data_IF_548006632954
#
_entry.id   IF_548006632954
#
_cell.length_a   1.000
_cell.length_b   1.000
_cell.length_c   1.000
_cell.angle_alpha   90.00
_cell.angle_beta   90.00
_cell.angle_gamma   90.00
#
_symmetry.space_group_name_H-M   'P 1'
#
loop_
_entity.id
_entity.type
_entity.pdbx_description
1 polymer ?
#
# COMPACT_ATOMS: atom_id res chain seq x y z
N UNK A 1 15.21 -13.86 -21.51
CA UNK A 1 13.82 -13.60 -21.61
C UNK A 1 12.69 -13.49 -22.65
N UNK A 2 13.17 -12.17 -23.79
CA UNK A 2 12.28 -11.83 -24.60
C UNK A 2 11.69 -12.61 -25.64
N UNK A 3 11.90 -13.70 -25.73
CA UNK A 3 12.27 -15.06 -26.48
C UNK A 3 10.81 -16.01 -25.74
N UNK A 4 10.93 -15.49 -24.65
CA UNK A 4 9.92 -16.79 -23.70
C UNK A 4 8.21 -16.26 -23.44
N UNK A 5 8.53 -14.84 -23.54
CA UNK A 5 7.26 -14.30 -23.24
C UNK A 5 6.44 -14.37 -24.18
N UNK A 6 7.02 -14.16 -25.70
CA UNK A 6 6.41 -14.35 -26.71
C UNK A 6 6.11 -15.52 -27.00
N UNK A 7 6.54 -16.73 -26.89
CA UNK A 7 6.18 -17.90 -26.55
C UNK A 7 5.16 -18.48 -26.24
N UNK A 8 4.80 -17.98 -24.77
CA UNK A 8 4.02 -18.57 -23.90
C UNK A 8 2.62 -17.95 -24.36
N UNK A 9 2.47 -16.25 -24.59
CA UNK A 9 1.37 -15.74 -25.84
C UNK A 9 0.63 -16.82 -26.27
N UNK A 10 1.76 -17.36 -27.24
CA UNK A 10 1.13 -17.85 -28.47
C UNK A 10 1.36 -19.69 -28.36
N UNK A 11 1.49 -20.01 -27.29
CA UNK A 11 1.65 -21.37 -26.74
C UNK A 11 -0.28 -21.39 -26.12
N UNK A 12 -0.90 -20.11 -25.66
CA UNK A 12 -2.13 -20.32 -24.82
C UNK A 12 -2.85 -19.97 -26.15
N UNK A 13 -2.81 -19.53 -27.30
CA UNK A 13 -3.33 -19.48 -28.36
C UNK A 13 -3.50 -21.04 -29.12
N UNK A 14 -2.36 -21.51 -28.99
CA UNK A 14 -2.54 -23.13 -29.80
C UNK A 14 -3.34 -23.69 -28.91
N UNK A 15 -3.62 -23.70 -27.46
CA UNK A 15 -4.35 -24.86 -26.85
C UNK A 15 -5.63 -24.29 -26.28
N UNK A 16 -5.88 -23.20 -27.19
CA UNK A 16 -7.66 -22.89 -27.37
C UNK A 16 -8.04 -24.01 -28.18
N UNK A 17 -6.87 -24.21 -29.64
CA UNK A 17 -8.01 -24.43 -30.48
C UNK A 17 -8.28 -25.97 -30.14
N UNK A 18 -7.95 -26.58 -29.49
CA UNK A 18 -7.79 -27.57 -29.27
C UNK A 18 -8.82 -28.48 -28.52
N UNK A 19 -10.12 -27.77 -27.64
CA UNK A 19 -11.16 -27.75 -27.48
C UNK A 19 -12.68 -26.99 -28.42
N UNK A 20 -13.00 -27.84 -28.77
CA UNK A 20 -13.94 -28.21 -29.62
C UNK A 20 -15.51 -27.24 -29.01
N UNK A 21 -15.86 -26.49 -29.91
CA UNK A 21 -17.43 -25.71 -29.74
C UNK A 21 -17.13 -24.28 -28.93
N UNK A 22 -16.26 -23.39 -29.66
CA UNK A 22 -16.12 -21.73 -29.37
C UNK A 22 -17.15 -21.50 -30.44
N UNK A 23 -17.30 -20.21 -30.54
CA UNK A 23 -17.94 -19.72 -31.37
C UNK A 23 -16.96 -18.94 -32.55
N UNK A 24 -16.91 -19.00 -33.32
CA UNK A 24 -15.78 -19.11 -34.70
C UNK A 24 -14.91 -17.26 -34.44
N UNK A 25 -16.69 -16.09 -34.33
CA UNK A 25 -16.73 -14.78 -34.01
C UNK A 25 -15.54 -14.55 -32.51
N UNK A 26 -16.71 -15.45 -31.97
CA UNK A 26 -15.52 -14.91 -30.74
C UNK A 26 -13.98 -15.19 -30.44
N UNK A 27 -13.63 -16.51 -30.87
CA UNK A 27 -12.23 -16.84 -31.23
C UNK A 27 -11.72 -15.40 -31.87
N UNK A 28 -12.10 -15.32 -33.28
CA UNK A 28 -11.56 -14.46 -33.83
C UNK A 28 -11.31 -12.83 -33.26
N UNK A 29 -12.29 -12.60 -32.07
CA UNK A 29 -12.57 -11.27 -31.84
C UNK A 29 -11.03 -10.95 -30.55
N UNK A 30 -11.20 -12.51 -29.67
CA UNK A 30 -10.04 -12.28 -28.64
C UNK A 30 -8.84 -12.77 -29.33
N UNK A 31 -8.30 -13.10 -30.40
CA UNK A 31 -6.95 -13.17 -31.41
C UNK A 31 -6.66 -11.46 -31.63
N UNK A 32 -8.00 -10.63 -32.29
CA UNK A 32 -7.28 -9.39 -32.84
C UNK A 32 -7.21 -8.97 -31.53
N UNK A 33 -7.86 -8.50 -29.93
CA UNK A 33 -7.49 -7.90 -28.89
C UNK A 33 -6.19 -8.20 -28.66
N UNK A 34 -5.94 -9.58 -28.77
CA UNK A 34 -4.83 -10.17 -27.96
C UNK A 34 -3.40 -9.13 -28.56
N UNK A 35 -3.65 -9.31 -30.08
CA UNK A 35 -2.74 -8.67 -30.78
C UNK A 35 -2.43 -7.53 -30.71
N UNK A 36 -3.75 -6.30 -30.86
CA UNK A 36 -3.77 -5.08 -30.99
C UNK A 36 -2.83 -4.41 -29.19
N UNK A 37 -3.37 -4.95 -28.28
CA UNK A 37 -2.85 -5.24 -26.76
C UNK A 37 -1.37 -4.96 -26.97
N UNK A 38 -0.61 -6.43 -27.26
CA UNK A 38 0.26 -6.59 -27.61
C UNK A 38 1.40 -5.73 -28.24
N UNK A 39 0.43 -5.53 -29.72
CA UNK A 39 1.91 -3.80 -30.01
C UNK A 39 1.54 -2.68 -28.95
N UNK A 40 0.91 -2.64 -28.62
CA UNK A 40 0.86 -1.23 -27.92
C UNK A 40 1.71 -1.20 -26.46
N UNK A 41 1.77 -2.67 -25.74
CA UNK A 41 2.56 -3.19 -25.09
C UNK A 41 4.09 -3.56 -25.56
N UNK A 42 4.55 -3.77 -26.20
CA UNK A 42 5.93 -3.83 -26.49
C UNK A 42 6.17 -2.66 -27.23
N UNK A 43 5.68 -2.21 -27.74
CA UNK A 43 5.72 -0.27 -27.67
C UNK A 43 6.24 0.20 -26.65
N UNK A 44 5.20 0.16 -25.65
CA UNK A 44 5.74 0.98 -24.33
C UNK A 44 6.98 0.40 -23.71
N UNK A 45 7.39 -1.12 -24.01
CA UNK A 45 8.57 -1.63 -23.35
C UNK A 45 9.86 -1.53 -23.98
N UNK A 46 9.53 -1.20 -25.65
CA UNK A 46 10.77 -0.71 -26.44
C UNK A 46 11.22 0.89 -25.88
N UNK A 47 10.48 1.90 -25.84
CA UNK A 47 9.81 3.26 -25.87
C UNK A 47 10.81 3.76 -24.66
N UNK A 48 10.33 3.13 -23.83
CA UNK A 48 10.05 3.81 -22.24
C UNK A 48 11.02 2.56 -21.20
N UNK A 49 12.45 2.17 -21.81
CA UNK A 49 13.24 1.23 -20.83
C UNK A 49 13.14 1.43 -19.31
N UNK A 50 13.24 2.87 -19.39
CA UNK A 50 13.01 3.26 -17.84
C UNK A 50 11.50 3.83 -16.90
N UNK A 51 11.08 2.93 -16.84
CA UNK A 51 10.00 2.93 -15.29
C UNK A 51 9.50 4.22 -14.81
N UNK A 52 11.06 4.93 -14.58
CA UNK A 52 10.84 6.24 -13.72
C UNK A 52 10.89 7.05 -14.09
N UNK A 53 10.61 7.50 -15.72
CA UNK A 53 11.25 8.77 -16.13
C UNK A 53 9.98 9.30 -16.61
N UNK A 54 9.37 10.14 -15.85
CA UNK A 54 7.99 10.30 -15.56
C UNK A 54 8.11 11.45 -17.42
N UNK A 55 9.58 11.99 -17.58
CA UNK A 55 9.20 13.00 -19.11
C UNK A 55 9.10 12.42 -19.76
N UNK A 56 9.87 11.30 -20.09
CA UNK A 56 9.62 10.24 -21.31
C UNK A 56 8.45 9.54 -21.55
N UNK A 57 7.61 9.21 -20.10
CA UNK A 57 6.23 8.50 -20.13
C UNK A 57 5.08 9.70 -20.53
N UNK A 58 5.12 10.86 -20.33
CA UNK A 58 4.32 11.64 -21.02
C UNK A 58 4.93 12.05 -22.66
N UNK A 59 5.74 12.79 -22.46
CA UNK A 59 6.21 12.39 -23.95
C UNK A 59 5.80 11.24 -24.68
N UNK A 60 5.56 10.44 -24.51
CA UNK A 60 5.40 9.33 -25.14
C UNK A 60 3.75 9.38 -25.51
N UNK A 61 3.15 9.67 -24.24
CA UNK A 61 1.63 9.48 -24.28
C UNK A 61 0.61 10.46 -24.81
N UNK A 62 1.73 11.63 -25.10
CA UNK A 62 1.16 13.00 -25.91
C UNK A 62 1.35 12.31 -27.33
N UNK A 63 2.27 11.69 -28.28
CA UNK A 63 2.93 11.63 -29.07
C UNK A 63 1.87 9.96 -29.76
N UNK A 64 1.52 9.53 -28.75
CA UNK A 64 0.68 8.75 -28.67
C UNK A 64 -0.63 8.99 -28.93
N UNK A 65 -1.25 9.57 -28.25
CA UNK A 65 -2.63 10.67 -28.22
C UNK A 65 -2.64 11.40 -29.59
N UNK A 66 -1.74 11.93 -29.90
CA UNK A 66 -1.86 12.62 -31.60
C UNK A 66 -1.83 11.47 -32.83
N UNK A 67 -1.00 11.14 -32.50
CA UNK A 67 -1.36 9.89 -33.66
C UNK A 67 -2.46 8.86 -34.05
N UNK A 68 -3.39 9.30 -32.90
CA UNK A 68 -4.94 8.82 -32.51
C UNK A 68 -5.88 9.54 -32.64
N UNK A 69 -5.63 10.80 -32.78
CA UNK A 69 -6.47 11.99 -32.97
C UNK A 69 -7.38 12.07 -31.51
N UNK A 70 -6.66 11.45 -30.35
CA UNK A 70 -7.51 11.58 -29.36
C UNK A 70 -6.70 13.07 -28.55
N UNK A 71 -8.09 14.00 -28.17
CA UNK A 71 -7.38 15.30 -27.22
C UNK A 71 -6.65 14.76 -25.94
N UNK A 72 -5.45 15.30 -25.55
CA UNK A 72 -4.80 15.21 -24.52
C UNK A 72 -4.49 16.63 -23.52
N UNK A 73 -4.63 16.40 -22.82
CA UNK A 73 -3.50 17.97 -21.69
C UNK A 73 -3.05 17.18 -20.77
N UNK A 74 -2.61 18.08 -19.86
CA UNK A 74 -1.57 17.78 -18.73
C UNK A 74 -1.43 19.07 -17.82
N UNK A 75 -1.24 18.71 -16.53
CA UNK A 75 -1.14 19.43 -15.54
C UNK A 75 0.11 19.93 -15.35
N UNK A 76 0.46 20.43 -14.02
CA UNK A 76 1.97 20.81 -13.24
C UNK A 76 2.51 19.91 -13.12
N UNK A 77 2.08 18.32 -12.30
CA UNK A 77 2.68 17.57 -12.01
C UNK A 77 3.17 16.35 -12.90
N UNK A 78 2.61 16.55 -13.95
CA UNK A 78 2.81 15.89 -15.33
C UNK A 78 1.81 14.68 -15.31
N UNK A 79 0.49 15.05 -14.83
CA UNK A 79 -0.37 13.71 -14.63
C UNK A 79 -1.17 14.27 -16.85
N UNK A 80 -1.02 12.93 -17.31
CA UNK A 80 -1.71 13.16 -18.42
C UNK A 80 -2.97 13.09 -18.47
N UNK A 81 -3.88 13.43 -19.25
CA UNK A 81 -5.42 13.38 -19.34
C UNK A 81 -5.71 13.32 -20.97
N UNK A 82 -6.38 12.14 -21.07
CA UNK A 82 -6.89 11.74 -22.44
C UNK A 82 -8.09 11.85 -22.26
N UNK A 83 -9.14 12.31 -23.67
CA UNK A 83 -10.32 12.38 -23.62
C UNK A 83 -11.09 11.83 -25.04
N UNK A 84 -11.88 10.81 -24.93
CA UNK A 84 -12.64 10.80 -26.44
C UNK A 84 -14.25 11.09 -25.79
N UNK A 85 -14.84 11.74 -26.84
CA UNK A 85 -16.19 12.35 -26.69
C UNK A 85 -17.17 11.05 -26.69
N UNK A 86 -18.09 10.60 -26.57
CA UNK A 86 -19.59 9.73 -27.12
C UNK A 86 -19.24 9.46 -28.16
N UNK A 87 -19.32 8.14 -29.05
CA UNK A 87 -19.70 7.92 -30.23
C UNK A 87 -21.57 8.23 -30.06
N UNK A 88 -21.68 8.23 -31.36
CA UNK A 88 -22.96 9.22 -31.64
C UNK A 88 -24.31 8.11 -31.34
N UNK A 89 -24.86 8.80 -30.59
CA UNK A 89 -26.23 7.66 -30.25
C UNK A 89 -25.52 7.16 -28.61
N UNK A 90 -25.17 7.58 -28.03
CA UNK A 90 -24.25 7.04 -27.00
C UNK A 90 -24.21 8.13 -26.04
N UNK A 91 -24.19 9.45 -26.13
CA UNK A 91 -24.72 10.69 -25.77
C UNK A 91 -24.97 10.37 -24.05
N UNK A 92 -26.09 9.72 -23.96
CA UNK A 92 -26.53 9.60 -22.62
C UNK A 92 -26.13 9.01 -21.67
N UNK A 93 -24.98 8.12 -22.41
CA UNK A 93 -24.91 6.34 -22.01
C UNK A 93 -23.55 7.46 -20.42
N UNK A 94 -23.77 6.12 -19.65
CA UNK A 94 -22.94 6.74 -18.61
C UNK A 94 -21.60 6.55 -19.26
N UNK A 95 -20.58 7.80 -18.09
CA UNK A 95 -19.25 7.91 -18.42
C UNK A 95 -18.25 7.08 -17.40
N UNK A 96 -17.56 6.91 -18.66
CA UNK A 96 -16.42 6.29 -17.35
C UNK A 96 -14.87 6.57 -17.28
N UNK A 97 -14.42 6.88 -16.30
CA UNK A 97 -12.23 7.33 -16.26
C UNK A 97 -11.93 6.21 -15.81
N UNK A 98 -10.70 5.71 -16.27
CA UNK A 98 -10.28 4.60 -16.36
C UNK A 98 -8.52 5.39 -15.86
N UNK A 99 -8.04 5.13 -14.71
CA UNK A 99 -7.35 5.70 -14.38
C UNK A 99 -5.99 4.67 -13.91
N UNK A 100 -4.49 5.25 -14.05
CA UNK A 100 -3.49 4.49 -14.18
C UNK A 100 -2.66 5.04 -13.37
N UNK A 101 -1.97 4.96 -12.45
CA UNK A 101 -0.66 5.29 -11.92
C UNK A 101 0.85 5.06 -12.57
N UNK A 102 1.32 6.05 -12.75
CA UNK A 102 2.88 6.17 -13.83
C UNK A 102 3.85 6.56 -12.88
N UNK A 103 5.08 6.00 -13.55
CA UNK A 103 6.48 6.73 -12.56
C UNK A 103 6.81 5.72 -11.69
N UNK A 104 6.04 4.54 -11.33
CA UNK A 104 5.96 3.43 -10.53
C UNK A 104 6.19 1.87 -10.51
N UNK A 105 7.06 0.95 -9.79
CA UNK A 105 7.26 -0.57 -10.87
C UNK A 105 8.14 -0.81 -11.58
N UNK A 106 7.84 -1.84 -11.74
CA UNK A 106 8.41 -3.00 -12.63
C UNK A 106 7.72 -2.18 -14.41
N UNK A 107 8.17 -2.51 -14.98
CA UNK A 107 7.49 -2.58 -16.38
C UNK A 107 6.08 -3.33 -16.88
N UNK A 108 6.09 -4.54 -16.51
CA UNK A 108 4.72 -5.42 -16.44
C UNK A 108 3.72 -4.31 -15.73
N UNK A 109 4.46 -4.44 -14.31
CA UNK A 109 3.31 -3.56 -13.48
C UNK A 109 2.37 -2.49 -14.16
N UNK A 110 3.69 -1.53 -14.63
CA UNK A 110 3.38 -0.25 -14.78
C UNK A 110 2.49 -0.47 -16.60
N UNK A 111 2.77 -0.74 -17.02
CA UNK A 111 2.53 -0.91 -18.70
C UNK A 111 2.08 -1.43 -19.32
N UNK A 112 1.51 -2.90 -18.28
CA UNK A 112 0.15 -3.49 -18.60
C UNK A 112 -0.86 -2.76 -18.58
N UNK A 113 -1.43 -2.29 -17.11
CA UNK A 113 -2.43 -1.23 -17.11
C UNK A 113 -2.66 -0.20 -18.26
N UNK A 114 -1.41 0.72 -18.27
CA UNK A 114 -1.00 1.61 -19.53
C UNK A 114 -1.56 1.16 -20.97
N UNK A 115 -0.80 -0.29 -21.20
CA UNK A 115 -1.70 -0.73 -22.26
C UNK A 115 -3.30 -1.00 -22.73
N UNK A 116 -3.47 -1.22 -21.30
CA UNK A 116 -5.02 -1.70 -21.14
C UNK A 116 -5.59 -0.47 -21.53
N UNK A 117 -5.38 0.71 -21.01
CA UNK A 117 -6.00 1.69 -20.68
C UNK A 117 -6.01 2.47 -22.02
N UNK A 118 -4.71 2.89 -22.76
CA UNK A 118 -4.94 2.90 -24.00
C UNK A 118 -5.52 2.22 -25.33
N UNK A 119 -5.56 0.84 -25.16
CA UNK A 119 -6.28 0.00 -25.88
C UNK A 119 -7.97 0.24 -25.86
N UNK A 120 -8.44 0.22 -24.77
CA UNK A 120 -9.54 1.18 -24.64
C UNK A 120 -10.40 2.39 -25.25
N UNK A 121 -9.42 3.20 -24.77
CA UNK A 121 -9.57 4.66 -25.50
C UNK A 121 -10.28 4.22 -26.68
N UNK A 122 -8.95 4.38 -27.51
CA UNK A 122 -8.76 3.70 -29.22
C UNK A 122 -9.66 3.01 -29.52
N UNK A 123 -10.11 1.72 -28.79
CA UNK A 123 -10.90 0.61 -30.09
C UNK A 123 -12.49 0.23 -29.86
N UNK A 124 -12.79 0.88 -28.09
CA UNK A 124 -13.70 0.57 -27.97
C UNK A 124 -15.06 1.72 -28.88
N UNK A 125 -15.57 1.29 -29.30
CA UNK A 125 -16.66 1.81 -30.41
C UNK A 125 -17.77 2.08 -30.18
N UNK A 126 -18.70 1.56 -29.08
CA UNK A 126 -19.72 1.88 -28.34
C UNK A 126 -19.84 2.25 -27.21
N UNK A 127 -19.80 3.85 -26.80
CA UNK A 127 -19.69 3.70 -25.68
C UNK A 127 -19.83 5.54 -24.99
N UNK A 128 -20.00 5.72 -23.69
CA UNK A 128 -20.35 6.82 -23.60
C UNK A 128 -19.15 8.06 -23.67
N UNK A 129 -19.15 8.91 -22.61
CA UNK A 129 -17.83 9.93 -22.52
C UNK A 129 -16.62 9.11 -21.89
N UNK A 130 -15.44 8.47 -22.46
CA UNK A 130 -14.30 8.17 -21.85
C UNK A 130 -13.33 9.21 -21.60
N UNK A 131 -12.84 9.05 -20.54
CA UNK A 131 -11.60 9.65 -19.83
C UNK A 131 -10.64 8.74 -19.47
N UNK A 132 -9.14 8.71 -19.87
CA UNK A 132 -8.21 8.35 -19.52
C UNK A 132 -7.01 9.57 -18.16
N UNK A 133 -6.77 8.96 -16.99
CA UNK A 133 -5.97 9.46 -16.12
C UNK A 133 -4.81 8.99 -15.57
N UNK A 134 -3.90 9.72 -16.49
CA UNK A 134 -2.55 9.20 -16.00
C UNK A 134 -2.15 9.78 -14.84
N UNK A 135 -1.83 9.74 -13.96
CA UNK A 135 -1.23 10.04 -12.64
C UNK A 135 0.14 9.94 -11.76
N UNK A 136 0.91 11.28 -12.02
CA UNK A 136 2.33 10.49 -11.57
C UNK A 136 2.27 9.94 -9.84
N UNK A 137 3.13 8.66 -9.67
CA UNK A 137 2.86 8.14 -8.11
C UNK A 137 4.24 8.06 -7.54
N UNK A 138 5.23 8.79 -7.95
CA UNK A 138 6.63 8.60 -7.85
C UNK A 138 7.06 8.78 -6.29
N UNK A 139 6.18 9.12 -5.37
CA UNK A 139 6.26 9.15 -3.81
C UNK A 139 5.24 8.58 -3.07
N UNK A 140 5.37 8.24 -2.35
CA UNK A 140 4.75 7.93 -0.73
C UNK A 140 3.03 8.60 -0.85
N UNK A 141 3.37 9.96 -1.28
CA UNK A 141 2.31 11.40 -1.01
C UNK A 141 1.27 11.14 -2.16
N UNK A 142 1.41 9.87 -2.93
CA UNK A 142 0.63 10.18 -4.45
C UNK A 142 0.07 11.50 -4.64
N UNK A 143 1.54 12.37 -4.68
CA UNK A 143 1.04 13.68 -5.11
C UNK A 143 0.40 14.42 -6.23
N UNK A 144 0.48 13.48 -7.71
CA UNK A 144 -0.45 13.36 -8.86
C UNK A 144 -1.43 13.28 -8.70
N UNK A 145 -1.92 12.28 -7.90
CA UNK A 145 -3.56 12.29 -7.56
C UNK A 145 -4.05 13.32 -6.91
N UNK A 146 -3.22 13.76 -5.81
CA UNK A 146 -3.79 14.90 -5.20
C UNK A 146 -3.76 16.10 -6.20
N UNK A 147 -3.37 16.28 -6.83
CA UNK A 147 -2.90 17.58 -7.39
C UNK A 147 -4.43 17.59 -8.92
N UNK A 148 -4.42 16.44 -9.37
CA UNK A 148 -6.39 16.23 -10.51
C UNK A 148 -7.08 17.32 -10.07
N UNK A 149 -7.26 18.16 -10.97
CA UNK A 149 -8.25 18.98 -10.82
C UNK A 149 -9.66 18.05 -10.56
N UNK A 150 -10.43 18.54 -9.63
CA UNK A 150 -12.04 17.93 -9.45
C UNK A 150 -13.05 17.90 -10.55
N UNK A 151 -12.71 18.97 -11.57
CA UNK A 151 -12.90 18.79 -13.07
C UNK A 151 -12.67 17.67 -14.05
N UNK A 152 -11.72 16.90 -14.18
CA UNK A 152 -11.46 15.53 -14.46
C UNK A 152 -11.95 14.38 -13.43
N UNK A 153 -12.22 14.57 -12.39
CA UNK A 153 -13.23 13.33 -11.65
C UNK A 153 -14.49 13.53 -11.63
N UNK A 154 -15.37 14.82 -12.57
CA UNK A 154 -16.57 14.53 -12.69
C UNK A 154 -17.16 13.21 -13.81
N UNK A 155 -17.87 12.71 -13.72
CA UNK A 155 -18.55 11.50 -13.99
C UNK A 155 -18.79 10.19 -13.69
N UNK A 156 -19.30 9.12 -14.10
CA UNK A 156 -20.63 8.38 -12.92
C UNK A 156 -19.41 7.48 -12.81
N UNK A 157 -18.91 6.60 -13.19
CA UNK A 157 -17.53 5.22 -13.03
C UNK A 157 -16.39 6.14 -12.76
N UNK A 158 -15.81 5.47 -12.13
CA UNK A 158 -14.05 5.46 -12.48
C UNK A 158 -13.68 4.29 -12.00
N UNK A 159 -12.63 3.77 -12.91
CA UNK A 159 -11.81 2.54 -12.56
C UNK A 159 -10.23 2.69 -12.42
N UNK A 160 -10.01 2.15 -11.37
CA UNK A 160 -8.54 2.05 -11.46
C UNK A 160 -7.24 0.95 -11.99
N UNK A 161 -6.79 1.00 -12.83
CA UNK A 161 -6.07 -0.30 -13.04
C UNK A 161 -4.65 0.01 -12.49
N UNK A 162 -4.38 -1.62 -12.10
CA UNK A 162 -3.08 -1.86 -10.93
C UNK A 162 -2.76 -2.86 -11.92
N UNK A 163 -2.01 -3.46 -11.38
CA UNK A 163 -0.97 -4.78 -11.68
C UNK A 163 -1.59 -5.88 -10.73
N UNK A 164 -1.88 -7.46 -10.46
CA UNK A 164 -1.64 -8.24 -9.63
C UNK A 164 -1.43 -9.24 -10.61
N UNK A 165 -0.19 -10.55 -9.56
CA UNK A 165 -0.24 -11.74 -9.71
C UNK A 165 -2.09 -12.38 -10.28
N UNK A 166 -3.37 -12.35 -9.18
CA UNK A 166 -4.17 -12.49 -9.86
C UNK A 166 -5.37 -11.68 -10.16
N UNK A 167 -5.93 -11.59 -10.66
CA UNK A 167 -6.95 -10.58 -10.74
C UNK A 167 -8.12 -10.33 -9.30
N UNK A 168 -8.81 -9.15 -8.83
CA UNK A 168 -9.06 -9.22 -8.13
C UNK A 168 -9.93 -7.69 -8.30
N UNK A 169 -11.12 -7.69 -7.45
CA UNK A 169 -11.36 -6.19 -7.34
C UNK A 169 -11.48 -5.38 -6.21
N UNK A 170 -10.35 -4.12 -5.85
CA UNK A 170 -10.32 -3.54 -4.31
C UNK A 170 -11.50 -2.49 -4.33
N UNK A 171 -12.20 -2.44 -3.48
CA UNK A 171 -13.23 -1.75 -3.04
C UNK A 171 -13.03 -1.21 -1.95
N UNK A 172 -12.37 -0.42 -1.39
CA UNK A 172 -11.81 -0.30 -0.24
C UNK A 172 -10.34 0.02 -0.22
N UNK A 173 -10.34 1.14 0.70
CA UNK A 173 -8.38 0.88 1.50
C UNK A 173 -8.76 1.70 2.60
N UNK A 174 -7.55 1.35 3.77
CA UNK A 174 -7.27 1.97 4.77
C UNK A 174 -7.37 3.23 4.41
N UNK A 175 -7.27 4.32 5.37
CA UNK A 175 -7.36 5.82 6.15
C UNK A 175 -5.58 5.67 6.74
N UNK A 176 -5.07 6.53 6.48
CA UNK A 176 -3.30 6.74 7.61
C UNK A 176 -3.24 8.01 8.46
N UNK A 177 -2.99 7.57 9.74
CA UNK A 177 -2.42 8.70 10.20
C UNK A 177 -0.92 9.06 11.19
N UNK A 178 -0.30 9.71 10.97
CA UNK A 178 1.09 9.60 11.04
C UNK A 178 0.99 10.53 12.48
N UNK A 179 1.67 10.15 13.48
CA UNK A 179 1.83 10.53 15.08
C UNK A 179 3.46 10.67 15.00
N UNK A 180 3.76 12.36 15.55
CA UNK A 180 4.73 12.56 15.77
C UNK A 180 4.80 12.55 17.52
N UNK A 181 5.70 11.98 18.50
CA UNK A 181 6.07 11.99 19.82
C UNK A 181 7.23 12.94 20.23
N UNK A 182 7.19 13.41 21.05
CA UNK A 182 8.33 14.27 21.70
C UNK A 182 8.49 14.21 23.35
N UNK A 183 9.33 13.67 23.66
CA UNK A 183 9.89 14.77 25.05
C UNK A 183 10.91 14.60 25.48
N UNK A 184 10.96 15.54 26.16
CA UNK A 184 12.31 16.43 26.74
C UNK A 184 12.65 15.29 27.98
N UNK A 185 14.21 15.41 27.39
CA UNK A 185 15.35 14.83 28.23
C UNK A 185 15.82 15.52 29.34
N UNK A 186 15.85 14.71 30.57
CA UNK A 186 17.24 15.23 31.66
C UNK A 186 18.08 14.48 31.54
N UNK A 187 19.25 15.27 30.99
CA UNK A 187 20.71 14.43 31.09
C UNK A 187 21.45 14.40 32.39
N UNK A 188 22.12 13.40 32.58
CA UNK A 188 23.05 13.01 33.97
C UNK A 188 24.54 12.32 33.90
N UNK A 189 25.04 12.69 34.82
CA UNK A 189 26.42 11.58 34.97
C UNK A 189 26.27 10.24 35.28
N UNK A 190 26.30 9.24 34.38
CA UNK A 190 26.45 7.66 34.28
C UNK A 190 26.52 7.37 35.92
N UNK A 191 25.70 6.88 36.55
CA UNK A 191 25.68 6.22 37.85
C UNK A 191 25.99 4.50 38.31
N UNK A 192 25.85 3.99 36.96
CA UNK A 192 26.13 2.77 37.08
C UNK A 192 27.18 2.43 35.95
N UNK A 193 27.78 1.28 36.56
CA UNK A 193 29.34 0.97 36.17
C UNK A 193 29.29 -0.11 34.65
N UNK A 194 28.27 -0.87 34.41
CA UNK A 194 28.40 -1.91 33.18
C UNK A 194 27.41 -1.02 31.60
N UNK A 195 28.03 -0.39 30.86
CA UNK A 195 27.13 -0.40 29.62
C UNK A 195 27.28 -1.24 28.96
N UNK A 196 26.17 -1.56 28.43
CA UNK A 196 25.85 -2.04 27.05
C UNK A 196 25.02 -1.86 25.98
N UNK A 197 25.31 -1.95 25.01
CA UNK A 197 24.44 -1.77 23.49
C UNK A 197 23.73 -2.76 22.92
N UNK A 198 22.17 -3.23 23.00
CA UNK A 198 21.36 -3.49 22.57
C UNK A 198 21.59 -3.59 21.24
N UNK A 199 21.31 -4.40 19.95
CA UNK A 199 21.13 -4.09 18.61
C UNK A 199 20.35 -5.28 17.81
N UNK A 200 19.51 -4.74 17.63
CA UNK A 200 18.98 -6.05 16.19
C UNK A 200 18.86 -5.05 15.12
N UNK A 201 19.68 -5.46 14.34
CA UNK A 201 19.93 -5.59 12.57
C UNK A 201 19.86 -6.51 11.89
N UNK A 202 19.58 -6.04 10.39
CA UNK A 202 19.39 -6.74 8.90
C UNK A 202 17.79 -7.73 9.21
N UNK A 203 16.73 -7.18 9.84
CA UNK A 203 15.49 -7.36 9.44
C UNK A 203 14.96 -6.91 7.70
N UNK A 204 14.09 -8.01 7.31
CA UNK A 204 13.25 -7.59 5.97
C UNK A 204 12.89 -6.07 6.01
N UNK A 205 12.17 -5.69 7.09
CA UNK A 205 12.05 -4.33 7.16
C UNK A 205 10.36 -4.34 5.89
N UNK A 206 10.05 -3.04 5.41
CA UNK A 206 9.20 -2.68 4.71
C UNK A 206 7.73 -1.91 4.48
N UNK A 207 6.91 -1.52 3.70
CA UNK A 207 6.11 -0.57 4.05
C UNK A 207 4.96 -1.81 4.95
N UNK A 208 4.61 -0.56 5.98
CA UNK A 208 3.58 -1.10 6.79
C UNK A 208 1.82 -0.97 6.34
N UNK A 209 1.82 -0.58 5.35
CA UNK A 209 0.62 -0.97 4.24
C UNK A 209 -0.07 -2.70 3.81
N UNK A 210 1.62 -3.08 4.05
CA UNK A 210 1.53 -4.69 3.44
C UNK A 210 1.50 -5.27 4.93
N UNK A 211 0.48 -6.08 5.06
CA UNK A 211 0.08 -6.91 6.41
C UNK A 211 0.40 -8.80 5.64
N UNK A 212 1.23 -8.63 5.40
CA UNK A 212 1.50 -9.94 5.77
C UNK A 212 2.05 -11.00 7.17
N UNK A 213 1.25 -10.35 8.16
CA UNK A 213 1.43 -10.94 9.37
C UNK A 213 1.95 -10.40 10.29
N UNK A 214 3.14 -11.04 11.16
CA UNK A 214 3.51 -10.88 12.09
C UNK A 214 5.17 -10.22 11.13
N UNK A 215 5.60 -9.03 10.99
CA UNK A 215 6.66 -8.43 11.12
C UNK A 215 7.66 -8.22 12.07
N UNK A 216 8.91 -8.36 12.58
CA UNK A 216 9.48 -8.14 13.77
C UNK A 216 9.29 -6.25 13.65
N UNK A 217 9.07 -6.07 14.66
CA UNK A 217 9.73 -4.71 14.92
C UNK A 217 10.85 -4.32 16.10
N UNK A 218 12.12 -4.17 15.47
CA UNK A 218 13.36 -3.94 16.23
C UNK A 218 13.50 -2.93 17.90
N UNK A 219 12.56 -1.88 17.39
CA UNK A 219 11.92 -0.67 18.60
C UNK A 219 11.50 -1.19 19.70
N UNK A 220 10.30 -1.97 19.54
CA UNK A 220 9.22 -2.65 19.90
C UNK A 220 9.69 -3.73 20.61
N UNK A 221 10.75 -4.48 20.00
CA UNK A 221 11.16 -5.53 20.92
C UNK A 221 12.35 -5.02 21.71
N UNK A 222 13.22 -4.76 21.59
CA UNK A 222 14.25 -4.03 22.59
C UNK A 222 13.32 -3.16 23.53
N UNK A 223 12.37 -2.36 23.11
CA UNK A 223 11.75 -1.50 24.41
C UNK A 223 10.86 -2.53 25.55
N UNK A 224 10.10 -3.53 24.93
CA UNK A 224 9.31 -4.16 25.83
C UNK A 224 10.24 -5.55 26.70
N UNK A 225 11.62 -5.96 26.12
CA UNK A 225 12.96 -6.38 26.69
C UNK A 225 12.99 -5.35 28.01
N UNK A 226 13.32 -4.11 27.76
CA UNK A 226 13.97 -3.46 28.53
C UNK A 226 12.88 -2.50 29.71
N UNK A 227 12.05 -2.57 29.27
CA UNK A 227 10.68 -2.70 30.06
C UNK A 227 10.23 -3.60 31.04
N UNK A 228 10.57 -4.86 30.48
CA UNK A 228 10.24 -6.06 31.09
C UNK A 228 11.31 -6.18 31.96
N UNK A 229 12.33 -5.79 31.86
CA UNK A 229 14.34 -6.15 32.93
C UNK A 229 13.45 -5.39 34.14
N UNK A 230 13.53 -3.83 33.79
CA UNK A 230 12.59 -3.33 34.55
C UNK A 230 11.79 -3.19 35.53
N UNK A 231 10.38 -3.90 35.56
CA UNK A 231 9.61 -4.26 36.02
C UNK A 231 9.65 -5.15 36.88
N UNK A 232 10.98 -5.82 36.67
CA UNK A 232 11.66 -7.08 37.63
C UNK A 232 12.65 -6.75 38.06
N UNK A 233 12.84 -5.39 38.48
CA UNK A 233 13.62 -4.52 39.58
C UNK A 233 14.92 -4.74 39.16
N UNK A 234 15.26 -4.73 37.38
CA UNK A 234 16.60 -4.08 37.16
C UNK A 234 17.08 -2.73 37.21
N UNK A 235 18.15 -2.40 38.01
CA UNK A 235 18.66 -0.92 38.06
C UNK A 235 19.13 -0.57 36.87
N UNK A 236 18.41 0.20 35.83
CA UNK A 236 19.49 0.65 34.80
C UNK A 236 19.07 2.03 34.61
N UNK A 237 19.91 2.66 33.42
CA UNK A 237 19.99 3.83 33.10
C UNK A 237 19.81 3.90 31.14
N UNK A 238 18.90 4.78 30.59
CA UNK A 238 19.20 4.77 29.28
C UNK A 238 19.67 5.79 28.63
N UNK A 239 21.03 5.52 27.64
CA UNK A 239 22.13 6.26 26.70
C UNK A 239 21.38 6.83 25.88
N UNK A 240 21.16 6.20 24.86
CA UNK A 240 20.51 6.21 23.70
C UNK A 240 19.63 4.91 23.35
N UNK A 241 18.69 5.43 22.26
CA UNK A 241 17.60 4.52 21.75
C UNK A 241 17.85 5.10 20.50
N UNK A 242 17.73 4.47 19.39
CA UNK A 242 17.70 4.79 17.90
C UNK A 242 17.66 4.07 16.93
N UNK A 243 16.90 3.84 16.20
CA UNK A 243 15.73 3.04 15.34
C UNK A 243 14.97 3.39 14.10
N UNK A 244 14.88 2.56 12.83
CA UNK A 244 14.26 2.62 11.81
C UNK A 244 13.91 4.42 11.26
N UNK A 245 13.61 4.54 9.81
CA UNK A 245 14.03 5.48 8.70
C UNK A 245 12.66 6.72 8.43
N UNK A 246 11.38 5.86 8.52
CA UNK A 246 10.20 6.28 8.06
C UNK A 246 9.09 6.29 8.89
N UNK A 247 8.25 6.85 9.21
CA UNK A 247 6.93 6.38 10.30
C UNK A 247 6.10 5.40 9.64
N UNK A 248 5.75 5.18 7.73
CA UNK A 248 5.22 4.35 7.44
C UNK A 248 6.19 3.05 6.98
N UNK A 249 7.14 2.33 7.50
CA UNK A 249 7.74 1.72 7.29
C UNK A 249 8.18 0.72 8.43
N UNK A 250 8.23 -0.50 8.26
CA UNK A 250 8.60 -1.69 9.48
C UNK A 250 10.32 -1.00 9.80
N UNK A 251 10.68 -0.90 10.67
CA UNK A 251 12.22 -0.59 10.75
C UNK A 251 13.18 -1.92 10.77
N UNK A 252 14.36 -2.12 9.55
CA UNK A 252 15.01 -2.70 9.45
C UNK A 252 16.41 -3.02 11.07
N UNK A 253 16.17 -1.85 11.35
CA UNK A 253 16.97 -2.17 12.45
C UNK A 253 16.49 -1.35 13.69
N UNK A 254 17.36 -1.10 15.04
CA UNK A 254 17.35 -0.68 16.07
C UNK A 254 18.32 -0.76 17.17
N UNK A 255 18.52 0.33 18.06
CA UNK A 255 20.23 0.18 18.53
C UNK A 255 19.81 1.24 19.73
N UNK A 256 19.44 0.46 21.27
CA UNK A 256 19.51 0.81 22.42
C UNK A 256 21.33 0.77 23.32
N UNK A 257 21.56 1.99 24.20
CA UNK A 257 22.72 1.56 24.86
C UNK A 257 21.96 2.22 26.62
N UNK A 258 22.59 1.41 27.30
CA UNK A 258 22.12 1.16 28.53
C UNK A 258 23.18 0.79 29.70
N UNK A 259 23.19 1.32 30.85
CA UNK A 259 23.94 0.94 31.98
C UNK A 259 23.25 0.28 32.71
N UNK A 260 23.77 -0.49 33.53
CA UNK A 260 23.17 -1.33 34.69
C UNK A 260 24.06 -1.60 35.55
N UNK A 261 23.24 -2.07 36.73
CA UNK A 261 24.04 -1.27 38.30
C UNK A 261 24.51 -3.07 38.72
N UNK A 262 26.05 -2.98 39.02
CA UNK A 262 26.77 -4.27 39.55
C UNK A 262 26.12 -5.19 39.67
N UNK A 263 25.33 -5.46 40.70
CA UNK A 263 23.96 -6.25 41.23
C UNK A 263 23.12 -7.25 39.93
N UNK A 264 22.82 -6.19 38.84
CA UNK A 264 22.07 -6.65 38.29
C UNK A 264 22.05 -7.70 36.45
N UNK A 265 23.62 -6.93 36.70
CA UNK A 265 24.25 -7.64 35.78
C UNK A 265 24.03 -9.58 35.11
N UNK A 266 24.56 -10.17 35.89
CA UNK A 266 24.21 -11.85 35.74
C UNK A 266 22.63 -12.12 35.40
N UNK A 267 22.02 -11.16 35.72
CA UNK A 267 20.74 -11.25 36.01
C UNK A 267 19.90 -10.80 34.54
N UNK A 268 20.33 -9.44 34.33
CA UNK A 268 19.90 -9.06 32.99
C UNK A 268 20.73 -9.57 31.72
N UNK A 269 22.20 -10.19 31.56
CA UNK A 269 22.53 -11.41 30.58
C UNK A 269 21.93 -12.38 30.48
N UNK A 270 21.61 -12.97 31.61
CA UNK A 270 20.56 -14.47 31.44
C UNK A 270 18.85 -14.17 30.85
N UNK A 271 18.57 -12.39 31.18
CA UNK A 271 17.59 -12.32 30.65
C UNK A 271 17.19 -12.02 29.49
N UNK A 272 18.64 -11.49 28.61
CA UNK A 272 18.62 -11.12 27.03
C UNK A 272 18.83 -12.16 26.31
N UNK A 273 19.74 -13.25 27.16
CA UNK A 273 19.40 -14.75 26.16
C UNK A 273 18.26 -15.21 26.29
N UNK A 274 17.66 -15.14 26.83
CA UNK A 274 16.29 -15.79 27.08
C UNK A 274 15.51 -14.93 25.55
N UNK A 275 15.68 -13.74 25.83
CA UNK A 275 14.89 -13.45 25.26
C UNK A 275 15.31 -13.01 23.88
N UNK A 276 16.65 -13.06 23.72
CA UNK A 276 17.23 -13.70 21.85
C UNK A 276 16.68 -14.87 21.41
N UNK A 277 17.01 -15.72 22.35
CA UNK A 277 16.51 -17.39 22.19
C UNK A 277 15.03 -17.43 21.88
N UNK A 278 13.78 -16.68 21.99
CA UNK A 278 12.48 -16.31 22.11
C UNK A 278 12.28 -15.58 20.83
N UNK A 279 13.08 -14.83 20.35
CA UNK A 279 13.00 -14.12 19.21
C UNK A 279 13.63 -15.04 17.70
N UNK A 280 14.54 -16.10 17.99
CA UNK A 280 15.42 -16.87 17.33
C UNK A 280 13.94 -18.03 16.78
N UNK A 281 13.32 -18.33 17.89
CA UNK A 281 12.31 -19.42 17.80
C UNK A 281 11.38 -18.62 16.99
N UNK A 282 10.49 -17.84 17.01
CA UNK A 282 9.83 -17.17 16.27
C UNK A 282 9.73 -16.57 14.74
N UNK A 283 10.99 -16.15 14.61
CA UNK A 283 11.28 -15.41 13.54
C UNK A 283 12.42 -15.59 12.65
N UNK A 284 13.17 -17.17 12.73
CA UNK A 284 14.49 -17.25 12.39
C UNK A 284 13.50 -18.18 10.55
N UNK A 285 12.41 -18.22 10.51
CA UNK A 285 11.71 -18.89 9.37
C UNK A 285 11.61 -17.35 8.73
N UNK A 286 11.27 -16.50 8.94
CA UNK A 286 10.96 -15.16 8.00
C UNK A 286 12.10 -14.07 8.13
N UNK A 287 13.21 -14.21 9.05
CA UNK A 287 13.89 -13.01 9.07
C UNK A 287 15.35 -13.98 8.56
N UNK A 288 16.26 -13.58 7.79
CA UNK A 288 16.78 -15.16 7.37
C UNK A 288 18.24 -14.34 7.93
N UNK A 289 18.48 -12.65 7.54
CA UNK A 289 19.67 -12.23 7.97
C UNK A 289 20.66 -11.10 8.98
N UNK A 290 18.90 -11.43 10.25
CA UNK A 290 19.28 -10.40 11.37
C UNK A 290 20.50 -10.97 12.19
N UNK A 291 20.91 -10.17 12.93
CA UNK A 291 21.60 -10.01 14.19
C UNK A 291 20.76 -9.89 15.44
N UNK A 292 20.60 -10.25 16.97
CA UNK A 292 20.13 -9.46 17.86
C UNK A 292 21.01 -9.79 19.28
N UNK A 293 22.18 -8.76 19.38
CA UNK A 293 23.15 -8.81 20.29
C UNK A 293 23.48 -7.67 21.50
N UNK A 294 23.73 -8.23 22.63
CA UNK A 294 23.99 -7.77 23.56
C UNK A 294 25.55 -7.31 23.90
N UNK A 295 25.84 -6.31 23.75
CA UNK A 295 27.46 -6.15 23.80
C UNK A 295 28.39 -4.97 24.53
N UNK A 296 28.77 -5.53 25.66
CA UNK A 296 29.69 -4.62 26.49
C UNK A 296 30.24 -3.61 25.69
N UNK A 297 30.32 -2.50 26.26
CA UNK A 297 30.96 -1.04 25.63
C UNK A 297 31.60 -0.21 26.45
N UNK A 298 32.20 0.87 26.28
CA UNK A 298 32.60 2.06 26.84
C UNK A 298 31.29 2.90 27.65
N UNK A 299 31.56 2.99 29.26
CA UNK A 299 30.41 3.96 29.43
C UNK A 299 30.59 5.31 28.68
N UNK A 300 29.28 5.60 28.37
CA UNK A 300 28.77 6.95 27.89
C UNK A 300 29.02 8.21 29.21
N UNK A 301 29.83 9.13 28.53
CA UNK A 301 29.61 10.61 29.29
C UNK A 301 28.46 11.02 30.12
N UNK A 302 27.42 10.78 29.46
CA UNK A 302 26.41 11.60 29.83
C UNK A 302 24.89 10.05 29.93
N UNK A 303 23.82 10.12 30.74
CA UNK A 303 23.05 9.09 30.26
C UNK A 303 21.32 10.03 30.95
N UNK A 304 20.58 9.74 30.45
CA UNK A 304 19.08 10.19 30.39
C UNK A 304 18.66 9.55 31.92
N UNK A 305 18.06 10.61 32.78
CA UNK A 305 17.63 10.71 33.77
C UNK A 305 17.20 9.34 34.53
N UNK A 306 17.06 8.85 35.39
CA UNK A 306 16.33 7.65 35.64
C UNK A 306 14.40 7.52 35.51
N UNK A 307 14.15 9.02 36.12
CA UNK A 307 13.12 9.21 35.86
C UNK A 307 12.30 9.06 34.01
N UNK A 308 13.05 10.17 33.58
CA UNK A 308 12.66 9.84 31.52
C UNK A 308 12.89 8.41 31.18
N UNK A 309 14.05 7.65 31.82
CA UNK A 309 14.53 6.29 31.10
C UNK A 309 13.35 5.37 31.41
N UNK A 310 13.02 5.54 32.83
CA UNK A 310 11.69 5.02 32.94
C UNK A 310 10.30 5.10 32.28
N UNK A 311 10.25 6.32 32.11
CA UNK A 311 8.81 6.77 31.18
C UNK A 311 9.28 6.64 29.84
N UNK A 312 10.34 6.60 29.12
CA UNK A 312 10.92 5.83 27.70
C UNK A 312 10.43 4.47 28.02
N UNK A 313 11.13 3.99 28.73
CA UNK A 313 10.56 2.54 28.51
C UNK A 313 8.92 1.95 29.03
N UNK A 314 8.05 2.64 29.57
CA UNK A 314 6.96 2.41 29.93
C UNK A 314 6.21 3.22 28.34
N UNK A 315 6.42 4.11 28.40
CA UNK A 315 6.28 4.93 26.74
C UNK A 315 6.24 3.80 25.81
N UNK A 316 7.56 3.08 25.07
CA UNK A 316 7.87 2.08 24.54
C UNK A 316 6.67 0.70 24.32
N UNK A 317 6.73 0.38 25.91
CA UNK A 317 5.96 -0.83 26.29
C UNK A 317 4.70 -0.49 26.17
N UNK A 318 3.71 0.43 26.32
CA UNK A 318 2.26 0.85 25.80
C UNK A 318 2.30 1.33 24.78
N UNK A 319 3.18 1.65 23.98
CA UNK A 319 2.51 2.03 22.89
C UNK A 319 2.25 0.92 21.50
N UNK A 320 0.99 0.92 21.05
CA UNK A 320 0.53 0.16 19.90
C UNK A 320 1.23 0.06 18.93
N UNK A 321 1.74 -1.06 18.79
CA UNK A 321 2.40 -1.87 17.37
C UNK A 321 2.12 -3.38 16.90
N UNK A 322 1.97 -3.54 15.92
CA UNK A 322 1.64 -4.63 14.71
C UNK A 322 -0.14 -4.63 14.55
N UNK A 323 -0.57 -6.05 14.37
CA UNK A 323 -2.31 -5.55 14.25
C UNK A 323 -3.14 -5.17 15.58
N UNK A 324 -3.68 -4.26 15.25
CA UNK A 324 -4.70 -3.53 16.12
C UNK A 324 -6.05 -3.93 16.27
N UNK A 325 -6.53 -4.39 15.29
CA UNK A 325 -7.78 -4.76 14.99
C UNK A 325 -8.47 -6.06 14.22
N UNK A 326 -8.67 -6.95 14.39
CA UNK A 326 -9.15 -8.06 12.95
C UNK A 326 -10.54 -8.09 13.02
N UNK A 327 -11.38 -8.02 11.63
CA UNK A 327 -12.55 -8.94 11.72
C UNK A 327 -12.96 -10.18 12.57
N UNK A 328 -13.93 -10.38 12.34
CA UNK A 328 -14.51 -12.02 12.78
C UNK A 328 -14.09 -12.53 11.94
N UNK A 329 -14.19 -12.74 10.40
CA UNK A 329 -13.01 -13.44 9.72
C UNK A 329 -12.28 -13.38 9.45
N UNK A 330 -11.27 -13.22 10.64
CA UNK A 330 -9.68 -12.65 10.77
C UNK A 330 -9.23 -11.71 9.57
N UNK A 331 -9.67 -10.61 8.79
CA UNK A 331 -9.27 -9.81 7.91
C UNK A 331 -8.64 -8.94 9.30
N UNK A 332 -7.66 -7.75 8.32
CA UNK A 332 -6.95 -7.14 9.29
C UNK A 332 -7.81 -5.83 8.76
N UNK A 333 -8.06 -5.32 9.98
CA UNK A 333 -8.94 -3.78 9.68
C UNK A 333 -8.05 -2.67 10.08
N UNK A 334 -7.46 -3.06 11.15
CA UNK A 334 -6.41 -1.72 12.06
C UNK A 334 -5.46 -2.37 12.36
N UNK A 335 -3.90 -1.80 12.09
CA UNK A 335 -2.41 -1.42 12.80
C UNK A 335 -1.71 -0.96 13.08
N UNK A 336 -0.86 -0.54 13.48
CA UNK A 336 -0.01 0.51 14.24
C UNK A 336 1.54 0.11 13.87
N UNK A 337 2.43 1.15 13.69
CA UNK A 337 3.46 0.79 13.63
C UNK A 337 4.34 1.94 13.79
N UNK A 338 5.58 1.28 14.94
CA UNK A 338 6.66 2.20 15.21
C UNK A 338 7.68 2.24 14.71
N UNK A 339 7.78 3.68 13.73
CA UNK A 339 8.56 3.62 12.22
C UNK A 339 9.72 4.06 12.63
N UNK A 340 9.72 4.93 13.47
CA UNK A 340 11.18 5.32 14.29
C UNK A 340 11.55 5.53 15.80
N UNK A 341 12.07 5.53 16.14
CA UNK A 341 12.53 6.19 17.29
C UNK A 341 14.29 6.86 17.51
N UNK A 342 14.08 7.98 17.91
CA UNK A 342 15.50 8.85 17.60
C UNK A 342 15.98 9.48 19.77
N UNK A 343 17.18 9.39 20.14
CA UNK A 343 17.51 9.83 21.24
C UNK A 343 18.43 11.76 20.80
N UNK A 344 18.04 12.55 20.82
CA UNK A 344 18.83 13.52 20.39
C UNK A 344 19.57 13.92 21.99
N UNK A 345 20.35 15.11 22.13
CA UNK A 345 21.21 15.83 23.33
C UNK A 345 19.58 16.51 23.87
N UNK A 346 18.78 16.42 23.67
CA UNK A 346 17.48 17.15 23.92
C UNK A 346 15.90 16.63 23.63
N UNK A 347 16.10 15.44 23.35
CA UNK A 347 14.51 15.08 23.23
C UNK A 347 14.99 13.06 22.52
N UNK A 348 13.41 12.76 23.22
CA UNK A 348 13.13 11.62 22.49
C UNK A 348 12.15 11.80 21.54
N UNK A 349 12.58 11.35 20.48
CA UNK A 349 11.36 11.63 19.23
C UNK A 349 11.12 9.95 18.74
N UNK A 350 9.72 9.78 18.45
CA UNK A 350 9.10 8.35 18.08
C UNK A 350 7.59 8.99 16.91
N UNK A 351 7.98 8.23 16.09
CA UNK A 351 7.36 8.40 15.27
C UNK A 351 6.52 7.24 14.76
N UNK A 352 4.83 7.14 14.59
CA UNK A 352 4.30 6.05 14.81
C UNK A 352 3.10 6.57 13.32
N UNK A 353 3.43 5.22 12.65
CA UNK A 353 1.97 5.14 11.45
C UNK A 353 0.74 3.98 12.27
N UNK A 354 -0.10 4.77 12.24
CA UNK A 354 -1.78 3.99 12.39
C UNK A 354 -2.67 4.00 10.53
N UNK A 355 -2.90 2.77 10.61
CA UNK A 355 -3.92 2.80 9.64
C UNK A 355 -5.26 1.84 9.83
N UNK A 356 -6.00 2.28 9.52
CA UNK A 356 -7.54 1.40 9.70
C UNK A 356 -8.55 1.37 8.41
N UNK A 357 -9.03 0.58 8.31
CA UNK A 357 -10.27 0.08 7.08
C UNK A 357 -11.48 1.43 7.65
N UNK A 358 -11.62 1.71 9.58
CA UNK A 358 -12.86 2.36 9.80
C UNK A 358 -12.17 3.78 10.66
N UNK A 359 -12.94 4.47 10.36
CA UNK A 359 -12.54 6.05 10.99
C UNK A 359 -12.51 5.77 12.59
N UNK A 360 -13.66 5.36 12.98
CA UNK A 360 -13.91 4.88 14.44
C UNK A 360 -12.29 4.54 15.29
N UNK A 361 -12.24 3.16 14.55
CA UNK A 361 -11.00 2.38 15.45
C UNK A 361 -9.82 3.60 15.07
N UNK A 362 -9.74 4.29 14.18
CA UNK A 362 -8.28 5.56 14.05
C UNK A 362 -8.25 6.94 15.30
N UNK A 363 -9.47 6.95 15.67
CA UNK A 363 -10.31 7.94 16.15
C UNK A 363 -10.10 6.76 18.17
N UNK A 364 -9.74 5.52 18.12
CA UNK A 364 -10.19 5.11 18.67
C UNK A 364 -8.43 5.11 19.50
N UNK A 365 -7.45 4.63 18.67
CA UNK A 365 -6.14 4.92 18.54
C UNK A 365 -5.66 6.22 19.04
N UNK A 366 -6.18 6.95 18.43
CA UNK A 366 -5.47 8.96 18.79
C UNK A 366 -5.92 8.90 20.15
N UNK A 367 -7.35 8.61 20.58
CA UNK A 367 -7.69 8.06 21.95
C UNK A 367 -7.01 7.97 23.28
N UNK A 368 -6.32 6.75 22.57
CA UNK A 368 -5.25 5.86 23.39
C UNK A 368 -3.98 6.50 23.56
N UNK A 369 -3.75 6.83 22.68
CA UNK A 369 -2.14 7.38 22.68
C UNK A 369 -1.95 8.96 23.41
N UNK A 370 -2.89 9.87 23.41
CA UNK A 370 -3.59 10.74 24.03
C UNK A 370 -3.40 10.41 25.49
N UNK A 371 -4.09 9.12 26.25
CA UNK A 371 -3.81 8.46 27.40
C UNK A 371 -2.01 8.43 27.59
N UNK A 372 -1.77 7.28 26.70
CA UNK A 372 -0.30 6.86 26.94
C UNK A 372 0.64 8.60 27.20
N UNK A 373 0.22 9.32 26.07
CA UNK A 373 1.24 10.75 26.36
C UNK A 373 0.95 11.42 27.80
N UNK A 374 -0.46 11.57 28.51
CA UNK A 374 -0.45 12.23 29.36
C UNK A 374 0.23 11.36 30.41
N UNK A 375 0.15 9.97 30.82
CA UNK A 375 1.08 8.99 31.41
C UNK A 375 2.57 8.86 31.86
N UNK A 376 3.50 9.34 30.71
CA UNK A 376 4.31 9.64 30.23
C UNK A 376 5.27 10.80 30.29
N UNK A 377 4.23 11.88 30.04
CA UNK A 377 4.75 13.36 29.92
C UNK A 377 5.28 13.81 28.70
N UNK A 378 4.91 13.32 27.41
CA UNK A 378 5.08 12.95 25.89
C UNK A 378 4.10 14.11 25.57
N UNK A 379 4.60 14.82 24.37
CA UNK A 379 3.83 15.71 23.79
C UNK A 379 3.05 14.85 22.45
N UNK A 380 2.58 15.19 21.30
CA UNK A 380 2.33 14.54 20.37
C UNK A 380 1.47 15.55 19.24
N UNK A 381 1.92 15.22 18.29
CA UNK A 381 0.90 16.10 17.00
C UNK A 381 0.78 14.72 15.69
N UNK A 382 -0.06 14.67 15.62
CA UNK A 382 -0.49 14.50 13.71
C UNK A 382 0.03 15.74 12.85
N UNK A 383 1.06 14.42 12.06
CA UNK A 383 1.89 15.12 11.54
C UNK A 383 1.23 14.60 9.76
N UNK A 384 0.75 13.55 9.13
CA UNK A 384 -0.05 13.11 8.10
C UNK A 384 -1.14 12.56 8.27
N UNK A 385 -2.28 12.56 7.54
CA UNK A 385 -3.58 11.99 7.38
C UNK A 385 -3.57 11.66 6.06
N UNK A 386 -3.89 10.26 5.60
CA UNK A 386 -4.40 9.86 4.56
C UNK A 386 -6.12 9.31 4.87
N UNK A 387 -6.89 9.87 3.98
CA UNK A 387 -8.32 9.16 3.68
C UNK A 387 -8.60 7.72 3.19
N UNK A 388 -9.93 6.95 4.15
CA UNK A 388 -10.59 6.38 3.98
C UNK A 388 -11.14 5.80 2.78
N UNK A 389 -11.30 5.15 2.23
CA UNK A 389 -12.03 4.58 0.70
C UNK A 389 -12.83 3.53 1.63
N UNK A 390 -13.93 3.75 1.96
CA UNK A 390 -15.03 2.63 2.52
C UNK A 390 -15.47 1.91 1.97
N UNK A 391 -15.83 0.61 1.78
CA UNK A 391 -16.12 -0.45 1.17
C UNK A 391 -17.52 -0.17 0.50
N UNK A 392 -17.75 -0.52 -0.50
CA UNK A 392 -19.12 -0.59 -1.16
C UNK A 392 -19.53 -2.06 -2.20
N UNK A 393 -20.19 -2.88 -1.10
CA UNK A 393 -20.84 -3.76 -1.94
C UNK A 393 -21.69 -3.82 -2.88
N UNK A 394 -22.30 -2.83 -2.32
CA UNK A 394 -23.66 -2.54 -3.48
C UNK A 394 -23.35 -1.39 -4.21
N UNK A 395 -21.76 -0.84 -4.73
CA UNK A 395 -21.81 0.22 -5.69
C UNK A 395 -22.04 -0.41 -7.33
N UNK A 396 -23.64 0.38 -8.13
CA UNK A 396 -23.59 -0.18 -9.27
C UNK A 396 -22.44 -0.81 -10.31
N UNK A 397 -20.84 0.01 -9.77
CA UNK A 397 -20.25 -0.35 -10.96
C UNK A 397 -19.93 -1.68 -10.67
N UNK A 398 -19.75 -1.57 -9.17
CA UNK A 398 -18.90 -3.43 -8.82
C UNK A 398 -19.61 -4.64 -9.29
N UNK A 399 -21.05 -4.40 -8.54
CA UNK A 399 -22.03 -5.73 -9.54
C UNK A 399 -22.22 -5.74 -10.91
N UNK A 400 -22.47 -4.43 -11.70
CA UNK A 400 -22.23 -4.64 -13.38
C UNK A 400 -21.04 -5.55 -13.80
N UNK A 401 -20.02 -4.91 -13.25
CA UNK A 401 -18.60 -5.39 -13.70
C UNK A 401 -18.64 -7.06 -13.35
N UNK A 402 -18.90 -7.54 -12.25
CA UNK A 402 -19.16 -8.70 -11.65
C UNK A 402 -20.36 -9.55 -12.36
N UNK A 403 -21.30 -8.95 -13.18
CA UNK A 403 -22.02 -9.47 -14.08
C UNK A 403 -21.62 -9.77 -14.85
N UNK A 404 -20.45 -8.94 -16.07
CA UNK A 404 -20.00 -9.08 -16.99
C UNK A 404 -19.08 -10.46 -16.84
N UNK A 405 -18.45 -10.27 -16.08
CA UNK A 405 -17.84 -11.61 -15.61
C UNK A 405 -18.24 -12.95 -15.76
N UNK A 406 -19.27 -12.89 -14.90
CA UNK A 406 -19.83 -14.32 -14.80
C UNK A 406 -20.57 -14.58 -16.02
N UNK A 407 -21.76 -13.91 -16.66
CA UNK A 407 -22.19 -14.11 -17.57
C UNK A 407 -21.21 -14.16 -18.87
N UNK A 408 -20.14 -13.34 -19.04
CA UNK A 408 -19.61 -13.90 -20.26
C UNK A 408 -18.55 -14.97 -20.35
N UNK A 409 -17.65 -15.25 -19.29
CA UNK A 409 -16.88 -15.83 -18.77
C UNK A 409 -16.46 -16.95 -17.84
N UNK A 410 -17.54 -17.13 -17.21
CA UNK A 410 -18.12 -18.05 -15.79
C UNK A 410 -16.94 -17.61 -14.67
N UNK A 411 -16.54 -16.51 -14.59
CA UNK A 411 -15.38 -16.23 -14.00
C UNK A 411 -16.02 -15.31 -12.77
N UNK A 412 -15.62 -16.12 -11.37
CA UNK A 412 -15.87 -14.83 -10.13
C UNK A 412 -14.57 -14.43 -9.51
N UNK A 413 -14.93 -13.11 -8.99
CA UNK A 413 -14.05 -12.04 -9.19
C UNK A 413 -14.13 -11.53 -7.40
N UNK A 414 -12.79 -12.16 -6.97
CA UNK A 414 -12.74 -11.95 -5.39
C UNK A 414 -12.59 -10.08 -4.82
N UNK A 415 -13.44 -9.91 -4.61
CA UNK A 415 -13.61 -8.24 -3.45
C UNK A 415 -12.41 -8.51 -2.26
N UNK A 416 -11.97 -7.17 -2.00
CA UNK A 416 -10.98 -7.29 -0.98
C UNK A 416 -10.75 -5.81 -0.53
N UNK A 417 -10.63 -5.25 0.54
CA UNK A 417 -9.68 -4.12 1.01
C UNK A 417 -8.30 -4.14 1.07
N UNK A 418 -7.70 -3.26 0.87
CA UNK A 418 -6.30 -2.89 1.17
C UNK A 418 -5.74 -1.56 2.35
N UNK A 419 -4.84 -2.21 3.26
CA UNK A 419 -4.28 -1.72 4.04
C UNK A 419 -3.05 -0.49 3.58
N UNK A 420 -2.97 -0.33 2.05
CA UNK A 420 -2.37 0.85 1.43
C UNK A 420 -3.44 2.18 1.57
N UNK A 421 -2.49 3.08 1.47
CA UNK A 421 -3.28 4.29 0.81
C UNK A 421 -3.27 4.21 -0.75
N UNK A 422 -4.67 4.67 -1.30
CA UNK A 422 -4.55 4.55 -2.55
C UNK A 422 -5.63 5.57 -3.48
N UNK A 423 -4.93 6.29 -4.81
CA UNK A 423 -5.79 7.43 -5.20
C UNK A 423 -6.89 6.98 -5.21
N UNK A 424 -7.70 6.00 -5.08
CA UNK A 424 -8.97 5.88 -4.80
C UNK A 424 -9.76 7.09 -4.07
N UNK A 425 -8.91 6.36 -2.99
CA UNK A 425 -9.43 7.49 -1.77
C UNK A 425 -9.26 8.54 -1.74
N UNK A 426 -8.49 9.24 -2.58
CA UNK A 426 -8.10 11.01 -2.78
C UNK A 426 -9.05 11.08 -3.39
N UNK A 427 -9.45 10.28 -4.66
CA UNK A 427 -10.91 10.78 -5.75
C UNK A 427 -11.81 10.42 -4.57
N UNK A 428 -12.42 9.63 -4.20
CA UNK A 428 -13.65 9.56 -3.12
C UNK A 428 -14.01 10.40 -2.43
N UNK A 429 -12.93 10.79 -1.61
CA UNK A 429 -12.96 12.14 -0.74
C UNK A 429 -13.51 13.38 -1.89
N UNK A 430 -12.60 13.46 -2.54
CA UNK A 430 -13.12 14.92 -3.76
C UNK A 430 -13.96 14.68 -4.86
N UNK A 431 -14.59 13.69 -4.43
CA UNK A 431 -15.99 13.20 -5.60
C UNK A 431 -16.52 12.56 -4.69
N UNK A 432 -17.66 12.26 -4.24
CA UNK A 432 -18.65 11.61 -3.46
C UNK A 432 -19.09 10.87 -3.98
N UNK A 433 -19.40 10.91 -4.96
CA UNK A 433 -20.40 10.87 -6.42
C UNK A 433 -20.56 9.87 -6.89
N UNK A 434 -18.92 9.72 -7.39
CA UNK A 434 -18.21 9.27 -8.58
C UNK A 434 -18.12 7.67 -7.94
N UNK A 435 -18.88 6.46 -8.61
CA UNK A 435 -18.88 5.73 -8.25
C UNK A 435 -16.70 4.79 -8.64
N UNK A 436 -16.26 4.06 -7.79
CA UNK A 436 -14.97 3.79 -8.02
C UNK A 436 -14.71 2.39 -7.58
N UNK A 437 -14.05 1.96 -8.43
CA UNK A 437 -13.32 0.62 -8.32
C UNK A 437 -11.79 0.29 -9.05
N UNK A 438 -11.11 -0.08 -7.75
CA UNK A 438 -9.69 -0.92 -8.57
C UNK A 438 -10.08 -2.06 -8.78
N UNK A 439 -9.24 -2.26 -10.75
CA UNK A 439 -9.41 -3.60 -10.93
C UNK A 439 -7.33 -3.46 -11.17
N UNK A 440 -6.96 -5.06 -10.89
CA UNK A 440 -5.92 -5.57 -11.27
C UNK A 440 -6.09 -6.08 -12.50
N UNK A 441 -5.09 -6.33 -13.82
CA UNK A 441 -4.92 -6.67 -15.44
C UNK A 441 -2.98 -7.54 -15.15
N UNK A 442 -3.19 -8.50 -15.98
CA UNK A 442 -2.07 -9.47 -15.59
C UNK A 442 -2.46 -10.21 -16.97
N UNK A 443 -1.65 -9.83 -17.70
CA UNK A 443 -1.44 -10.42 -19.58
C UNK A 443 -1.26 -12.08 -19.34
N UNK A 444 -0.22 -13.03 -18.37
CA UNK A 444 -0.30 -13.75 -18.17
C UNK A 444 -1.22 -14.49 -17.98
N UNK A 445 -2.16 -14.05 -17.49
CA UNK A 445 -3.23 -14.74 -17.03
C UNK A 445 -4.59 -14.46 -17.82
N UNK A 446 -4.04 -14.58 -19.31
CA UNK A 446 -5.25 -14.12 -20.91
C UNK A 446 -5.42 -12.51 -20.84
N UNK A 447 -6.68 -12.60 -21.66
CA UNK A 447 -7.26 -11.23 -21.87
C UNK A 447 -8.62 -10.82 -21.44
N UNK A 448 -8.97 -11.97 -20.90
CA UNK A 448 -10.34 -12.17 -20.50
C UNK A 448 -10.77 -10.27 -19.32
N UNK A 449 -9.88 -10.41 -18.59
CA UNK A 449 -10.09 -8.55 -17.64
C UNK A 449 -10.61 -7.29 -18.89
N UNK A 450 -9.60 -7.69 -19.56
CA UNK A 450 -9.24 -6.30 -20.67
C UNK A 450 -10.79 -6.48 -21.24
N UNK A 451 -11.20 -7.53 -21.79
CA UNK A 451 -12.19 -7.66 -22.94
C UNK A 451 -13.72 -7.95 -21.83
N UNK A 452 -13.34 -8.06 -20.69
CA UNK A 452 -14.76 -7.74 -20.10
C UNK A 452 -14.98 -6.30 -19.45
N UNK A 453 -13.42 -5.37 -19.60
CA UNK A 453 -14.27 -4.00 -19.53
C UNK A 453 -14.06 -3.49 -20.81
N UNK A 454 -14.13 -4.01 -21.97
CA UNK A 454 -14.41 -3.43 -23.26
C UNK A 454 -16.07 -3.52 -23.06
N UNK A 455 -16.45 -4.78 -22.56
CA UNK A 455 -17.64 -5.48 -22.80
C UNK A 455 -18.88 -4.57 -22.22
N UNK A 456 -17.93 -4.23 -20.51
CA UNK A 456 -18.99 -3.42 -19.67
C UNK A 456 -19.02 -2.15 -20.39
N UNK A 457 -17.88 -1.49 -20.25
CA UNK A 457 -18.12 -0.04 -21.49
C UNK A 457 -18.99 -0.01 -22.44
N UNK A 458 -19.34 -1.05 -23.24
CA UNK A 458 -20.11 -0.85 -24.73
C UNK A 458 -21.53 -1.46 -23.88
N UNK A 459 -21.63 -1.61 -22.56
CA UNK A 459 -23.15 -1.94 -21.98
C UNK A 459 -23.67 -0.79 -20.95
N UNK A 460 -22.93 0.37 -20.78
CA UNK A 460 -22.90 1.35 -20.15
C UNK A 460 -24.36 2.35 -20.61
N UNK A 461 -24.76 2.05 -21.61
CA UNK A 461 -25.76 2.76 -22.37
C UNK A 461 -27.21 2.03 -21.91
N UNK A 462 -27.21 0.98 -21.55
CA UNK A 462 -28.16 -0.27 -21.60
C UNK A 462 -29.05 -0.07 -20.26
N UNK A 463 -30.27 -0.11 -19.99
CA UNK A 463 -30.69 0.08 -18.63
C UNK A 463 -29.90 -1.29 -17.89
N UNK A 464 -29.95 -1.02 -16.19
CA UNK A 464 -29.45 -2.25 -15.42
C UNK A 464 -29.58 -2.69 -14.60
N UNK A 465 -30.23 -3.44 -13.92
CA UNK A 465 -30.87 -4.02 -12.76
C UNK A 465 -29.95 -5.20 -12.56
N UNK A 466 -29.88 -5.29 -11.25
CA UNK A 466 -28.87 -6.24 -10.10
C UNK A 466 -29.23 -7.50 -11.08
N UNK A 467 -28.74 -8.60 -11.20
CA UNK A 467 -29.30 -9.55 -11.31
C UNK A 467 -29.64 -10.43 -9.51
N UNK A 468 -31.15 -10.39 -8.93
CA UNK A 468 -31.54 -10.62 -7.66
C UNK A 468 -31.60 -12.37 -7.79
N UNK A 469 -30.00 -12.68 -7.28
CA UNK A 469 -29.95 -14.44 -7.03
C UNK A 469 -31.30 -14.01 -5.65
N UNK A 470 -32.06 -15.10 -5.85
CA UNK A 470 -33.33 -15.20 -5.18
C UNK A 470 -33.04 -15.58 -3.79
N UNK A 471 -33.52 -15.31 -2.62
CA UNK A 471 -33.68 -14.84 -1.55
C UNK A 471 -34.41 -15.92 -1.13
N UNK A 472 -33.89 -17.38 -1.43
CA UNK A 472 -34.94 -18.41 -1.40
C UNK A 472 -33.78 -19.42 -0.77
N UNK A 473 -33.60 -19.37 0.84
CA UNK A 473 -33.65 -20.34 1.48
C UNK A 473 -32.78 -19.85 2.77
#
# INVERSE_FOLDING_TARGET
>A
MKKIISLTLVIILVLLSCTGCFNKDETEFEEKLATELNVIYEDLLEKLPDTTNIDAQKEYLIQWASSHNIPVSYDKQNNIIMSKKATKGYEDAQSIIIQCPIGVGEAFEQYQPMATALYLIDKVEKHGFIRILFTTATDSKLNGAQAISTNYLRGDNLITLTWAEKTAFTIGSAGTTEYDFSKQLQWIQPTYPHAYEISIKGLNGGSSGITSGSHPNPIKIIGDFLASAKSKGVLMELASFNGGETAGMYPSEATAVVLINDNDVSRFEKWFENDAAKFEDKYSDTEENYTYTMTPIESPQFVISKDDSTKVFSLLYTMINGIYLKSDEGEIVATSNIGTIGTTTGNLDVTICARSLADETLQEISSTFAVICGLNDVSYKVTNQFPIWSENEESPLLLRLTDVFKKNFDKEIKNKSTMKDTECALFKTRSPKLDILSMSVNFENGITEIEALQRFIETLNEPWEPTTENSQE
#
